data_IF_400297563923
#
_entry.id   IF_400297563923
#
_cell.length_a   1.000
_cell.length_b   1.000
_cell.length_c   1.000
_cell.angle_alpha   90.00
_cell.angle_beta   90.00
_cell.angle_gamma   90.00
#
_symmetry.space_group_name_H-M   'P 1'
#
loop_
_entity.id
_entity.type
_entity.pdbx_description
1 polymer ?
#
# COMPACT_ATOMS: atom_id res chain seq x y z
N UNK A 1 -4.77 5.15 -7.84
CA UNK A 1 -5.74 3.96 -8.12
C UNK A 1 -6.03 4.11 -6.72
N UNK A 2 -7.61 3.80 -6.14
CA UNK A 2 -8.09 3.02 -5.21
C UNK A 2 -7.69 1.52 -4.92
N UNK A 3 -6.45 1.39 -4.20
CA UNK A 3 -6.18 -0.37 -3.78
C UNK A 3 -7.08 -0.79 -2.81
N UNK A 4 -7.67 -0.34 -1.88
CA UNK A 4 -8.09 -0.77 -0.87
C UNK A 4 -9.96 -0.74 -1.62
N UNK A 5 -10.04 0.01 -2.50
CA UNK A 5 -11.30 -0.92 -2.94
C UNK A 5 -11.67 -1.83 -4.33
N UNK A 6 -10.16 -1.83 -5.24
CA UNK A 6 -9.87 -3.19 -5.92
C UNK A 6 -9.81 -4.38 -5.23
N UNK A 7 -9.01 -3.82 -3.92
CA UNK A 7 -8.97 -5.73 -3.06
C UNK A 7 -10.11 -6.06 -2.17
N UNK A 8 -10.84 -4.91 -2.02
CA UNK A 8 -12.40 -4.97 -1.59
C UNK A 8 -13.02 -5.87 -2.56
N UNK A 9 -13.03 -5.80 -3.44
CA UNK A 9 -13.80 -6.60 -4.96
C UNK A 9 -13.47 -7.70 -4.79
N UNK A 10 -11.63 -7.87 -5.15
CA UNK A 10 -11.22 -9.46 -4.85
C UNK A 10 -11.71 -10.43 -3.32
N UNK A 11 -11.73 -9.60 -2.90
CA UNK A 11 -11.58 -10.05 -1.72
C UNK A 11 -13.25 -10.78 -1.48
N UNK A 12 -14.58 -9.65 -1.75
CA UNK A 12 -15.98 -10.49 -1.98
C UNK A 12 -16.04 -11.91 -2.16
N UNK A 13 -15.43 -12.51 -2.95
CA UNK A 13 -15.26 -13.64 -3.75
C UNK A 13 -14.65 -14.68 -3.24
N UNK A 14 -14.16 -14.24 -1.97
CA UNK A 14 -13.17 -15.63 -1.56
C UNK A 14 -13.56 -16.01 0.00
N UNK A 15 -13.39 -16.97 -0.02
CA UNK A 15 -13.69 -17.77 1.56
C UNK A 15 -12.49 -16.69 2.32
N UNK A 16 -12.97 -16.35 3.78
CA UNK A 16 -12.04 -15.90 5.25
C UNK A 16 -10.81 -16.31 4.95
N UNK A 17 -10.58 -18.21 5.03
CA UNK A 17 -9.56 -18.49 5.21
C UNK A 17 -8.81 -18.56 4.32
N UNK A 18 -9.30 -18.26 3.18
CA UNK A 18 -8.24 -18.44 1.97
C UNK A 18 -7.86 -16.87 1.88
N UNK A 19 -8.07 -15.79 2.31
CA UNK A 19 -7.64 -14.40 2.86
C UNK A 19 -6.14 -14.28 2.25
N UNK A 20 -6.01 -14.62 3.90
CA UNK A 20 -4.22 -14.85 4.11
C UNK A 20 -3.40 -14.98 3.42
N UNK A 21 -3.90 -16.25 2.28
CA UNK A 21 -3.26 -17.05 1.93
C UNK A 21 -2.68 -16.32 0.63
N UNK A 22 -3.91 -16.09 0.15
CA UNK A 22 -3.71 -15.02 -1.15
C UNK A 22 -3.47 -13.46 -1.66
N UNK A 23 -3.64 -12.94 -0.15
CA UNK A 23 -3.62 -11.53 -0.36
C UNK A 23 -2.43 -10.90 -0.76
N UNK A 24 -1.05 -11.19 -0.73
CA UNK A 24 -0.15 -10.69 -1.05
C UNK A 24 -0.05 -10.78 -3.34
N UNK A 25 -0.73 -12.16 -3.17
CA UNK A 25 -1.05 -12.78 -4.91
C UNK A 25 -2.18 -11.49 -5.68
N UNK A 26 -2.85 -11.44 -4.80
CA UNK A 26 -4.26 -10.72 -5.04
C UNK A 26 -3.60 -9.08 -5.37
N UNK A 27 -2.62 -8.65 -4.60
CA UNK A 27 -2.10 -7.50 -4.52
C UNK A 27 -1.48 -6.87 -5.47
N UNK A 28 -0.08 -8.23 -6.05
CA UNK A 28 0.69 -8.42 -7.04
C UNK A 28 -0.37 -7.94 -8.45
N UNK A 29 -1.38 -8.90 -8.30
CA UNK A 29 -2.59 -8.91 -9.59
C UNK A 29 -2.57 -7.32 -9.92
N UNK A 30 -2.96 -6.49 -8.68
CA UNK A 30 -4.13 -5.50 -9.15
C UNK A 30 -3.20 -4.69 -9.19
N UNK A 31 -1.89 -4.83 -8.66
CA UNK A 31 -0.59 -3.47 -9.27
C UNK A 31 -0.12 -3.85 -10.60
N UNK A 32 0.30 -4.92 -10.99
CA UNK A 32 0.64 -5.29 -11.97
C UNK A 32 -0.62 -4.64 -13.61
N UNK A 33 -1.70 -4.80 -13.04
CA UNK A 33 -2.99 -4.57 -14.39
C UNK A 33 -2.90 -2.86 -14.22
N UNK A 34 -2.53 -2.12 -12.81
CA UNK A 34 -2.80 -0.77 -12.77
C UNK A 34 -1.67 -0.31 -12.52
N UNK A 35 -0.12 -0.75 -12.99
CA UNK A 35 1.03 0.22 -13.41
C UNK A 35 0.98 0.83 -14.90
N UNK A 36 1.88 1.78 -14.57
CA UNK A 36 1.69 2.97 -15.64
C UNK A 36 2.92 3.22 -16.18
N UNK A 37 3.26 3.77 -17.57
CA UNK A 37 4.41 4.17 -17.81
C UNK A 37 4.64 5.72 -17.33
N UNK A 38 4.91 6.15 -17.06
CA UNK A 38 5.24 7.57 -16.82
C UNK A 38 6.32 8.02 -17.71
N UNK A 39 6.42 8.92 -18.34
CA UNK A 39 7.67 10.01 -19.52
C UNK A 39 8.53 10.00 -18.91
N UNK A 40 8.72 10.69 -17.39
CA UNK A 40 9.78 11.24 -16.66
C UNK A 40 9.79 10.13 -15.47
N UNK A 41 9.26 9.87 -14.92
CA UNK A 41 9.66 8.60 -13.95
C UNK A 41 9.23 7.06 -14.27
N UNK A 42 9.70 6.71 -15.69
CA UNK A 42 9.04 5.75 -15.74
C UNK A 42 7.94 4.68 -15.70
N UNK A 43 8.13 3.55 -14.93
CA UNK A 43 7.30 2.76 -14.02
C UNK A 43 6.82 3.18 -12.74
N UNK A 44 5.73 3.80 -13.04
CA UNK A 44 5.15 4.49 -11.88
C UNK A 44 3.54 3.56 -11.24
N UNK A 45 3.72 3.40 -9.76
CA UNK A 45 2.49 3.04 -9.29
C UNK A 45 1.94 4.49 -8.53
N UNK A 46 0.55 4.47 -8.72
CA UNK A 46 0.20 5.41 -7.82
C UNK A 46 -0.79 4.68 -6.86
N UNK A 47 -1.21 4.88 -5.99
CA UNK A 47 -2.10 4.03 -4.78
C UNK A 47 -2.92 5.38 -3.81
N UNK A 48 -3.71 5.03 -3.51
CA UNK A 48 -4.82 6.02 -2.57
C UNK A 48 -5.41 5.16 -1.30
N UNK A 49 -6.07 5.20 -0.90
CA UNK A 49 -7.10 4.28 0.31
C UNK A 49 -6.05 3.06 0.57
N UNK A 50 -5.05 2.85 1.38
CA UNK A 50 -4.43 1.49 1.65
C UNK A 50 -5.16 1.43 2.91
N UNK A 51 -6.10 1.98 3.91
CA UNK A 51 -6.58 1.21 4.95
C UNK A 51 -6.92 0.08 5.45
N UNK A 52 -7.44 -0.21 4.14
CA UNK A 52 -7.78 -1.95 4.11
C UNK A 52 -6.91 -2.68 4.71
N UNK A 53 -5.30 -2.69 3.84
CA UNK A 53 -4.14 -2.85 4.37
C UNK A 53 -3.61 -3.06 5.46
N UNK A 54 -3.47 -2.55 6.38
CA UNK A 54 -3.62 -1.88 7.98
C UNK A 54 -4.49 -2.70 8.65
N UNK A 55 -5.33 -3.41 8.78
CA UNK A 55 -6.01 -4.51 8.76
C UNK A 55 -5.87 -5.62 9.27
N UNK A 56 -5.41 -5.63 11.26
CA UNK A 56 -4.22 -6.56 11.51
C UNK A 56 -4.95 -8.32 10.88
N UNK A 57 -6.35 -8.57 10.70
CA UNK A 57 -6.87 -9.93 10.62
C UNK A 57 -6.11 -10.32 8.82
N UNK A 58 -5.62 -9.05 8.37
CA UNK A 58 -5.08 -9.62 6.92
C UNK A 58 -3.76 -9.87 7.05
N UNK A 59 -3.33 -10.05 8.17
CA UNK A 59 -1.78 -10.36 8.75
C UNK A 59 -0.47 -9.54 7.46
N UNK A 60 -0.74 -9.00 6.71
CA UNK A 60 -0.13 -8.34 5.36
C UNK A 60 1.03 -7.25 6.21
N UNK A 61 1.77 -7.15 6.03
CA UNK A 61 3.37 -6.42 5.93
C UNK A 61 3.14 -5.10 4.75
N UNK A 62 2.38 -4.03 5.50
CA UNK A 62 2.83 -2.96 4.63
C UNK A 62 3.76 -2.29 4.32
N UNK A 63 4.75 -2.24 5.21
CA UNK A 63 5.88 -2.12 4.93
C UNK A 63 7.00 -2.46 4.12
N UNK A 64 6.61 -3.66 4.30
CA UNK A 64 7.63 -4.97 3.50
C UNK A 64 6.67 -4.15 2.08
N UNK A 65 5.31 -4.08 1.85
CA UNK A 65 4.95 -4.01 0.51
C UNK A 65 5.55 -2.85 -0.02
N UNK A 66 5.55 -1.57 0.67
CA UNK A 66 5.48 0.00 -0.16
C UNK A 66 7.43 -0.44 -0.10
N UNK A 67 7.85 -1.14 0.42
CA UNK A 67 9.70 -1.23 -0.02
C UNK A 67 9.77 -2.01 -1.07
N UNK A 68 9.14 -3.39 -1.56
CA UNK A 68 9.57 -4.16 -2.47
C UNK A 68 8.80 -3.75 -3.38
N UNK A 69 7.84 -3.03 -3.69
CA UNK A 69 7.16 -1.84 -4.80
C UNK A 69 7.93 -0.35 -4.87
N UNK A 70 8.77 0.16 -3.97
CA UNK A 70 9.66 1.33 -4.42
C UNK A 70 10.64 1.07 -4.74
N UNK A 71 11.82 -0.29 -4.67
CA UNK A 71 12.62 -0.83 -4.97
C UNK A 71 12.89 -0.59 -6.98
N UNK A 72 11.86 -0.74 -7.91
CA UNK A 72 12.34 -0.98 -8.85
C UNK A 72 10.92 0.43 -9.81
N UNK A 73 10.19 0.70 -9.14
CA UNK A 73 8.99 1.36 -9.87
C UNK A 73 9.16 2.39 -8.65
N UNK A 74 8.72 3.79 -9.10
CA UNK A 74 8.19 5.38 -8.70
C UNK A 74 6.80 4.66 -7.98
N UNK A 75 6.85 4.85 -6.72
CA UNK A 75 5.76 4.71 -5.73
C UNK A 75 5.27 5.91 -5.27
N UNK A 76 4.03 6.10 -5.52
CA UNK A 76 3.05 7.47 -5.43
C UNK A 76 2.24 6.84 -4.20
N UNK A 77 1.93 7.37 -2.93
CA UNK A 77 1.16 7.24 -2.08
C UNK A 77 0.51 8.13 -1.84
N UNK A 78 -0.72 8.17 -2.15
CA UNK A 78 -1.63 9.60 -1.60
C UNK A 78 -1.74 9.29 0.04
N UNK A 79 -1.73 10.17 0.56
CA UNK A 79 -1.68 9.71 2.29
C UNK A 79 -3.32 10.60 3.17
N UNK A 80 -4.24 10.20 3.53
CA UNK A 80 -5.04 10.90 4.49
C UNK A 80 -4.90 11.53 5.88
N UNK A 81 -4.07 10.45 6.48
CA UNK A 81 -3.55 10.57 7.67
C UNK A 81 -2.61 11.40 8.24
N UNK A 82 -1.90 11.74 9.77
CA UNK A 82 -1.00 12.76 9.82
C UNK A 82 0.54 12.29 9.30
N UNK A 83 1.15 12.61 9.00
CA UNK A 83 2.98 12.55 8.61
C UNK A 83 3.43 13.27 9.69
N UNK A 84 4.49 12.13 9.85
CA UNK A 84 5.73 13.27 10.46
C UNK A 84 6.77 12.49 9.89
N UNK A 85 7.87 12.67 10.03
CA UNK A 85 9.39 13.21 9.00
C UNK A 85 9.58 11.45 8.45
N UNK A 86 9.77 10.75 9.52
CA UNK A 86 10.02 9.04 9.08
C UNK A 86 8.37 8.28 8.96
N UNK A 87 7.45 9.15 9.45
CA UNK A 87 6.26 8.05 10.24
C UNK A 87 4.90 8.33 9.60
N UNK A 88 3.98 7.08 8.95
CA UNK A 88 2.66 7.35 8.24
C UNK A 88 1.71 7.02 9.95
N UNK A 89 0.83 7.76 10.24
CA UNK A 89 0.07 7.50 11.39
C UNK A 89 -1.29 7.60 10.56
N UNK A 90 -2.28 6.17 10.85
CA UNK A 90 -3.52 5.93 10.57
C UNK A 90 -4.20 7.36 11.11
N UNK A 91 -4.87 7.80 10.34
CA UNK A 91 -5.39 9.28 10.56
C UNK A 91 -5.07 10.28 11.72
N UNK A 92 -4.36 10.06 12.70
CA UNK A 92 -3.54 10.72 13.77
C UNK A 92 -3.01 10.41 14.60
N UNK A 93 -1.74 11.12 15.17
CA UNK A 93 -0.62 10.51 16.30
C UNK A 93 -0.80 9.60 16.98
N UNK A 94 -2.24 10.03 17.65
CA UNK A 94 -2.73 8.74 18.80
C UNK A 94 -3.04 6.88 18.45
N UNK A 95 -3.42 7.38 17.00
CA UNK A 95 -3.27 5.72 16.43
C UNK A 95 -2.21 4.82 16.80
N UNK A 96 -2.18 3.76 17.46
CA UNK A 96 -1.31 2.72 17.53
C UNK A 96 -1.05 1.96 15.85
N UNK A 97 -1.64 2.42 15.07
CA UNK A 97 -1.05 1.84 13.79
C UNK A 97 -0.12 2.88 12.85
N UNK A 98 1.27 2.28 12.57
CA UNK A 98 2.37 3.22 12.18
C UNK A 98 2.81 2.39 11.12
N UNK A 99 3.23 3.04 10.15
CA UNK A 99 3.95 2.86 9.27
C UNK A 99 5.29 3.22 9.29
N UNK A 100 6.69 2.47 9.33
CA UNK A 100 7.95 3.18 9.41
C UNK A 100 8.17 3.72 7.89
N UNK A 101 8.79 4.40 7.66
CA UNK A 101 9.32 4.97 6.49
C UNK A 101 10.64 5.07 6.32
N UNK A 102 11.65 5.07 7.68
CA UNK A 102 13.19 4.82 7.75
C UNK A 102 13.33 3.90 6.03
N UNK A 103 13.08 3.25 5.93
CA UNK A 103 13.70 2.36 4.58
C UNK A 103 13.20 2.34 3.21
N UNK A 104 11.95 3.21 3.31
CA UNK A 104 11.46 3.52 2.02
C UNK A 104 11.50 4.82 1.26
N UNK A 105 11.63 5.75 1.96
CA UNK A 105 11.38 7.06 1.79
C UNK A 105 12.86 8.09 1.34
N UNK A 106 12.90 8.33 0.17
CA UNK A 106 13.87 9.67 0.03
C UNK A 106 12.81 11.06 0.48
N UNK A 107 12.08 11.29 0.91
CA UNK A 107 11.22 12.50 1.49
C UNK A 107 11.98 14.13 0.54
N UNK A 108 11.33 14.16 -0.37
CA UNK A 108 11.75 15.40 -1.10
C UNK A 108 10.35 16.17 -0.79
N UNK A 109 10.46 17.57 0.40
CA UNK A 109 9.38 18.56 0.59
C UNK A 109 9.42 19.41 -0.41
#
# INVERSE_FOLDING_TARGET
>A
MDIGKLLALELSNLDKKKIVFKINQLLDDIIVKNKTQHKEFGETIAIENIGLLLEPELKFNVEKFLSDYSQNNTLILKWEGEIDTNQLYFLTKNDNHKIDLNNISHIVI
#
